data_IF_918000910954
#
_entry.id   IF_918000910954
#
_cell.length_a   1.000
_cell.length_b   1.000
_cell.length_c   1.000
_cell.angle_alpha   90.00
_cell.angle_beta   90.00
_cell.angle_gamma   90.00
#
_symmetry.space_group_name_H-M   'P 1'
#
loop_
_entity.id
_entity.type
_entity.pdbx_description
1 polymer ?
#
# COMPACT_ATOMS: atom_id res chain seq x y z
N UNK A 1 -14.20 15.19 -7.95
CA UNK A 1 -14.49 15.96 -9.40
C UNK A 1 -12.78 15.94 -10.03
N UNK A 2 -12.69 16.48 -11.10
CA UNK A 2 -11.37 16.50 -11.56
C UNK A 2 -11.00 17.50 -11.17
N UNK A 3 -11.40 19.22 -10.31
CA UNK A 3 -11.30 20.27 -9.78
C UNK A 3 -10.38 19.77 -8.38
N UNK A 4 -10.62 18.44 -7.87
CA UNK A 4 -10.02 18.43 -6.62
C UNK A 4 -8.97 17.20 -6.49
N UNK A 5 -8.37 17.45 -7.44
CA UNK A 5 -7.13 16.52 -8.09
C UNK A 5 -6.07 18.27 -8.40
N UNK A 6 -4.44 17.94 -7.54
CA UNK A 6 -3.29 18.79 -7.79
C UNK A 6 -3.18 18.11 -9.65
N UNK A 7 -3.23 19.75 -10.22
CA UNK A 7 -2.37 19.71 -11.67
C UNK A 7 -1.18 19.65 -12.17
N UNK A 8 -0.51 19.79 -10.40
CA UNK A 8 0.99 19.18 -10.66
C UNK A 8 1.60 18.31 -9.73
N UNK A 9 2.58 17.97 -9.73
CA UNK A 9 3.28 17.12 -8.39
C UNK A 9 3.46 17.50 -7.33
N UNK A 10 3.69 19.43 -7.79
CA UNK A 10 4.71 20.43 -6.61
C UNK A 10 3.45 20.70 -5.71
N UNK A 11 1.91 21.06 -6.93
CA UNK A 11 0.66 21.44 -5.75
C UNK A 11 0.26 19.99 -5.51
N UNK A 12 0.41 18.62 -5.53
CA UNK A 12 -0.05 17.75 -4.99
C UNK A 12 1.04 17.53 -3.53
N UNK A 13 2.22 17.92 -3.60
CA UNK A 13 3.26 17.66 -2.08
C UNK A 13 2.32 18.84 -1.50
N UNK A 14 2.37 20.13 -1.88
CA UNK A 14 1.78 21.00 -0.83
C UNK A 14 0.42 20.84 -0.69
N UNK A 15 -0.74 20.40 -0.92
CA UNK A 15 -1.71 20.41 -0.67
C UNK A 15 -1.91 18.65 0.32
N UNK A 16 -0.64 17.81 -0.19
CA UNK A 16 -0.56 16.60 0.55
C UNK A 16 -0.23 16.83 2.58
N UNK A 17 1.32 17.96 2.33
CA UNK A 17 1.48 18.56 3.55
C UNK A 17 0.48 19.04 4.05
N UNK A 18 0.08 19.97 3.64
CA UNK A 18 -1.52 21.12 4.59
C UNK A 18 -2.38 19.75 5.06
N UNK A 19 -2.34 18.69 3.89
CA UNK A 19 -3.45 17.38 4.92
C UNK A 19 -3.04 17.11 5.65
N UNK A 20 -1.57 16.49 5.70
CA UNK A 20 -1.23 16.06 6.93
C UNK A 20 -1.25 16.55 7.81
N UNK A 21 -1.11 17.86 8.06
CA UNK A 21 -1.34 18.81 9.63
C UNK A 21 -2.34 18.87 9.91
N UNK A 22 -3.58 18.45 9.08
CA UNK A 22 -4.89 18.51 9.55
C UNK A 22 -5.39 16.85 10.06
N UNK A 23 -4.79 16.29 9.53
CA UNK A 23 -5.38 14.75 10.22
C UNK A 23 -5.03 14.71 11.62
N UNK A 24 -5.68 14.51 12.42
CA UNK A 24 -6.14 13.83 13.59
C UNK A 24 -6.63 12.29 13.86
N UNK A 25 -5.70 11.46 14.53
CA UNK A 25 -5.41 10.31 14.77
C UNK A 25 -6.39 9.65 16.28
N UNK A 26 -8.12 9.59 16.43
CA UNK A 26 -8.24 9.30 17.40
C UNK A 26 -7.95 7.71 17.41
N UNK A 27 -8.20 7.24 19.35
CA UNK A 27 -7.53 6.03 20.10
C UNK A 27 -8.25 4.71 18.63
N UNK A 28 -9.57 4.84 18.19
CA UNK A 28 -10.51 3.90 17.66
C UNK A 28 -9.95 3.71 16.74
N UNK A 29 -9.27 4.85 15.86
CA UNK A 29 -8.86 5.18 14.06
C UNK A 29 -7.51 4.39 14.01
N UNK A 30 -6.59 4.66 15.37
CA UNK A 30 -5.66 3.95 15.45
C UNK A 30 -5.54 2.77 15.67
N UNK A 31 -6.43 1.85 16.89
CA UNK A 31 -6.38 0.94 16.73
C UNK A 31 -6.87 0.16 15.41
N UNK A 32 -7.81 0.32 15.17
CA UNK A 32 -8.58 -0.11 13.33
C UNK A 32 -7.52 -0.05 12.66
N UNK A 33 -6.63 0.62 12.31
CA UNK A 33 -5.22 0.46 11.57
C UNK A 33 -4.38 -0.32 11.72
N UNK A 34 -3.92 -0.11 13.03
CA UNK A 34 -3.02 -1.40 13.77
C UNK A 34 -3.38 -2.65 13.47
N UNK A 35 -4.73 -3.00 13.89
CA UNK A 35 -5.59 -4.26 13.16
C UNK A 35 -5.38 -4.53 11.76
N UNK A 36 -5.55 -4.01 10.84
CA UNK A 36 -5.60 -3.86 9.68
C UNK A 36 -3.90 -4.07 8.98
N UNK A 37 -2.89 -3.57 9.87
CA UNK A 37 -1.49 -3.92 9.50
C UNK A 37 -1.02 -5.20 9.87
N UNK A 38 -1.73 -5.38 11.12
CA UNK A 38 -1.36 -6.69 12.14
C UNK A 38 -2.50 -7.90 11.33
N UNK A 39 -2.81 -7.75 10.26
CA UNK A 39 -3.70 -8.52 9.07
C UNK A 39 -4.37 -9.07 10.04
N UNK A 40 -5.46 -8.60 11.07
CA UNK A 40 -5.97 -9.55 11.94
C UNK A 40 -7.67 -9.85 11.63
N UNK A 41 -7.96 -9.64 9.99
CA UNK A 41 -8.85 -10.23 8.93
C UNK A 41 -8.41 -11.25 8.67
N UNK A 42 -7.30 -12.44 8.58
CA UNK A 42 -6.98 -13.41 8.41
C UNK A 42 -7.20 -14.49 9.51
N UNK A 43 -6.68 -15.66 9.17
CA UNK A 43 -6.60 -16.64 10.03
C UNK A 43 -5.46 -16.78 11.15
N UNK A 44 -5.42 -16.96 12.29
CA UNK A 44 -4.03 -16.73 13.35
C UNK A 44 -3.21 -17.47 12.74
N UNK A 45 -3.06 -18.25 11.94
CA UNK A 45 -2.00 -18.83 11.13
C UNK A 45 -1.28 -17.88 10.17
N UNK A 46 -2.01 -17.64 9.28
CA UNK A 46 -1.60 -16.66 8.22
C UNK A 46 -1.15 -15.55 9.18
N UNK A 47 -1.88 -14.77 10.03
CA UNK A 47 -1.27 -13.47 10.77
C UNK A 47 0.02 -14.00 11.05
N UNK A 48 0.17 -15.30 11.82
CA UNK A 48 1.63 -15.45 12.64
C UNK A 48 2.85 -15.12 11.47
N UNK A 49 2.61 -15.87 10.28
CA UNK A 49 3.19 -15.83 9.28
C UNK A 49 3.52 -14.88 8.60
N UNK A 50 2.35 -13.73 8.00
CA UNK A 50 2.89 -12.72 6.83
C UNK A 50 2.60 -11.55 7.96
N UNK A 51 2.00 -11.47 9.31
CA UNK A 51 1.64 -10.58 9.99
C UNK A 51 3.20 -9.38 10.31
N UNK A 52 4.03 -10.09 10.82
CA UNK A 52 5.22 -9.59 11.13
C UNK A 52 5.75 -8.86 9.90
N UNK A 53 6.22 -9.30 8.54
CA UNK A 53 6.84 -8.37 7.58
C UNK A 53 5.75 -7.53 6.68
N UNK A 54 4.00 -8.21 7.13
CA UNK A 54 3.45 -6.68 6.40
C UNK A 54 3.20 -5.47 7.45
N UNK A 55 3.22 -5.47 8.33
CA UNK A 55 3.46 -4.78 9.34
C UNK A 55 4.69 -4.00 8.95
N UNK A 56 6.03 -4.36 8.81
CA UNK A 56 7.16 -3.67 8.48
C UNK A 56 6.92 -2.78 7.59
N UNK A 57 6.45 -3.72 5.84
CA UNK A 57 6.69 -3.08 4.74
C UNK A 57 5.76 -2.07 4.50
N UNK A 58 4.72 -1.75 5.17
CA UNK A 58 3.65 -1.39 5.28
C UNK A 58 4.30 0.16 5.97
N UNK A 59 4.56 0.02 7.45
CA UNK A 59 5.45 0.75 7.97
C UNK A 59 6.60 1.91 7.44
N UNK A 60 7.49 0.72 6.60
CA UNK A 60 8.38 1.76 5.92
C UNK A 60 7.54 3.03 4.23
N UNK A 61 6.60 2.52 4.03
CA UNK A 61 6.00 3.83 3.09
C UNK A 61 4.97 4.89 3.90
N UNK A 62 5.46 4.67 5.14
CA UNK A 62 4.29 5.90 5.93
C UNK A 62 5.20 7.24 6.29
N UNK A 63 5.31 8.27 5.98
CA UNK A 63 5.80 9.22 6.59
C UNK A 63 6.08 9.39 7.92
N UNK A 64 7.05 10.26 8.10
CA UNK A 64 7.43 9.53 10.10
C UNK A 64 6.00 10.60 10.94
N UNK A 65 5.70 11.11 10.41
CA UNK A 65 4.25 11.78 11.34
C UNK A 65 3.24 10.83 11.57
N UNK A 66 3.10 9.99 10.34
CA UNK A 66 1.98 8.96 10.47
C UNK A 66 2.68 8.06 11.55
N UNK A 67 3.56 7.36 11.50
CA UNK A 67 4.66 6.31 12.54
C UNK A 67 4.22 7.05 13.64
N UNK A 68 4.37 8.13 13.89
CA UNK A 68 4.50 8.70 15.43
C UNK A 68 3.10 8.32 15.67
N UNK A 69 2.24 9.26 14.80
CA UNK A 69 0.64 9.22 15.55
C UNK A 69 0.21 7.83 15.65
N UNK A 70 0.58 7.15 14.94
CA UNK A 70 0.37 5.33 15.05
C UNK A 70 0.71 4.41 16.36
N UNK A 71 1.97 5.26 16.63
CA UNK A 71 3.26 4.74 17.77
C UNK A 71 3.56 3.81 16.91
N UNK A 72 3.95 3.50 15.91
CA UNK A 72 4.65 2.90 14.65
C UNK A 72 6.35 2.84 15.28
N UNK A 73 7.11 1.71 15.94
CA UNK A 73 8.51 1.95 16.18
C UNK A 73 9.07 1.77 14.57
N UNK A 74 10.63 2.64 14.15
CA UNK A 74 10.74 2.54 13.31
C UNK A 74 12.30 3.24 13.60
N UNK A 75 13.54 2.69 13.21
CA UNK A 75 14.62 2.33 13.21
C UNK A 75 15.31 2.90 12.17
N UNK A 76 16.62 3.42 12.46
CA UNK A 76 17.43 3.88 10.95
C UNK A 76 17.96 2.67 10.40
N UNK A 77 17.95 1.56 11.08
CA UNK A 77 18.56 -0.01 10.79
C UNK A 77 16.97 -0.39 9.47
N UNK A 78 15.66 -0.04 10.10
CA UNK A 78 15.12 -0.49 9.59
C UNK A 78 14.86 0.42 8.12
N UNK A 79 14.90 1.69 8.34
CA UNK A 79 14.98 2.35 6.86
C UNK A 79 15.70 2.50 5.99
N UNK A 80 17.00 1.47 6.60
CA UNK A 80 18.39 1.02 5.46
C UNK A 80 17.74 -0.09 4.49
N UNK A 81 17.22 -1.33 5.24
CA UNK A 81 16.89 -1.97 5.07
C UNK A 81 15.77 -1.93 4.04
N UNK A 82 14.47 -1.38 4.60
CA UNK A 82 13.53 -0.51 4.00
C UNK A 82 13.68 -0.18 2.22
N UNK A 83 15.02 0.89 1.81
CA UNK A 83 15.32 1.66 1.10
C UNK A 83 15.61 0.18 0.18
N UNK A 84 16.87 -0.28 0.28
CA UNK A 84 17.37 -1.54 -0.48
C UNK A 84 16.81 -2.08 -0.92
N UNK A 85 15.36 -3.10 0.16
CA UNK A 85 14.79 -3.73 -0.68
C UNK A 85 13.79 -3.18 -1.60
N UNK A 86 13.09 -2.12 -1.63
CA UNK A 86 12.41 -0.92 -2.77
C UNK A 86 13.39 -0.67 -4.07
N UNK A 87 15.03 -0.45 -3.41
CA UNK A 87 15.98 -0.41 -4.74
C UNK A 87 15.75 -1.93 -5.37
N UNK A 88 16.15 -3.07 -4.76
CA UNK A 88 16.23 -3.91 -5.00
C UNK A 88 14.76 -4.25 -5.94
N UNK A 89 13.80 -4.17 -5.41
CA UNK A 89 12.67 -5.11 -6.52
C UNK A 89 12.32 -3.58 -7.70
N UNK A 90 12.77 -2.27 -6.92
CA UNK A 90 13.11 -1.44 -8.64
C UNK A 90 13.07 -1.65 -9.25
N UNK A 91 14.85 -2.15 -9.33
CA UNK A 91 15.54 -2.75 -10.13
C UNK A 91 15.42 -4.42 -10.74
N UNK A 92 14.77 -5.12 -10.24
CA UNK A 92 13.94 -6.49 -10.73
C UNK A 92 12.80 -5.98 -11.98
N UNK A 93 12.20 -5.05 -10.93
CA UNK A 93 11.15 -4.94 -11.79
C UNK A 93 11.18 -4.43 -13.29
N UNK A 94 12.15 -3.57 -13.65
CA UNK A 94 12.47 -2.94 -14.24
C UNK A 94 13.10 -3.83 -15.74
N UNK A 95 13.73 -4.76 -14.76
CA UNK A 95 14.03 -6.21 -15.90
C UNK A 95 12.85 -6.97 -16.17
N UNK A 96 11.56 -7.25 -16.04
CA UNK A 96 10.45 -8.01 -16.10
C UNK A 96 10.32 -7.79 -17.55
N UNK A 97 9.89 -8.41 -18.38
CA UNK A 97 9.30 -8.55 -19.72
C UNK A 97 8.11 -7.50 -19.32
N UNK A 98 7.54 -6.63 -20.64
CA UNK A 98 6.30 -5.93 -20.43
C UNK A 98 4.95 -6.57 -20.76
N UNK A 99 5.48 -7.55 -21.34
CA UNK A 99 3.90 -9.14 -21.37
C UNK A 99 3.98 -9.28 -20.17
N UNK A 100 5.11 -9.99 -18.98
CA UNK A 100 5.56 -10.19 -17.72
C UNK A 100 4.39 -9.06 -16.93
N UNK A 101 4.92 -8.08 -16.93
CA UNK A 101 4.02 -6.89 -15.87
C UNK A 101 2.72 -6.68 -16.36
N UNK A 102 2.16 -6.99 -17.64
CA UNK A 102 0.96 -6.50 -18.16
C UNK A 102 0.26 -7.74 -17.95
N UNK A 103 0.76 -8.99 -17.56
CA UNK A 103 0.04 -10.21 -17.36
C UNK A 103 -0.94 -10.49 -16.55
N UNK A 104 -1.14 -10.00 -15.40
CA UNK A 104 -2.16 -9.94 -14.66
C UNK A 104 -3.12 -8.98 -15.14
N UNK A 105 -3.59 -8.00 -15.56
CA UNK A 105 -4.27 -6.84 -15.89
C UNK A 105 -5.06 -7.79 -17.37
N UNK A 106 -3.87 -8.22 -18.49
CA UNK A 106 -4.75 -8.80 -19.46
C UNK A 106 -5.69 -10.02 -18.81
N UNK A 107 -4.78 -10.90 -17.94
CA UNK A 107 -5.74 -12.38 -17.45
C UNK A 107 -7.39 -11.44 -16.79
N UNK A 108 -7.03 -10.81 -16.09
CA UNK A 108 -8.64 -10.55 -15.32
C UNK A 108 -9.21 -9.62 -16.06
N UNK A 109 -9.22 -9.02 -16.89
CA UNK A 109 -9.44 -8.35 -18.42
C UNK A 109 -10.24 -9.53 -18.93
N UNK A 110 -9.43 -10.45 -19.50
CA UNK A 110 -9.90 -11.70 -20.48
C UNK A 110 -10.87 -12.87 -19.66
N UNK A 111 -10.65 -13.10 -17.99
CA UNK A 111 -11.46 -13.21 -17.35
C UNK A 111 -13.49 -12.76 -17.30
N UNK A 112 -13.04 -11.40 -17.12
CA UNK A 112 -14.28 -10.78 -17.36
C UNK A 112 -15.09 -10.61 -18.58
N UNK A 113 -14.67 -10.35 -19.94
CA UNK A 113 -15.00 -10.15 -21.12
C UNK A 113 -15.46 -11.63 -21.49
N UNK A 114 -14.50 -12.95 -21.00
CA UNK A 114 -15.32 -13.97 -21.27
C UNK A 114 -16.81 -14.32 -20.21
N UNK A 115 -16.76 -14.05 -19.02
CA UNK A 115 -18.26 -14.26 -18.24
C UNK A 115 -18.87 -12.74 -18.79
N UNK A 116 -18.89 -12.00 -19.01
CA UNK A 116 -19.62 -10.57 -19.49
C UNK A 116 -20.12 -11.43 -21.33
N UNK A 117 -19.78 -12.08 -21.70
CA UNK A 117 -19.77 -12.90 -23.05
C UNK A 117 -21.11 -14.27 -23.03
N UNK A 118 -20.07 -14.99 -22.05
CA UNK A 118 -21.00 -16.23 -21.16
C UNK A 118 -22.50 -16.02 -20.55
N UNK A 119 -22.72 -14.31 -20.21
CA UNK A 119 -23.75 -14.14 -18.75
C UNK A 119 -23.89 -14.63 -17.86
N UNK A 120 -22.02 -14.62 -17.25
CA UNK A 120 -22.31 -14.77 -16.27
C UNK A 120 -21.79 -13.82 -15.05
N UNK A 121 -22.28 -14.10 -13.60
CA UNK A 121 -21.44 -12.80 -12.62
C UNK A 121 -20.48 -12.95 -12.67
N UNK A 122 -19.90 -11.72 -11.94
CA UNK A 122 -18.56 -10.96 -12.03
C UNK A 122 -18.22 -11.72 -10.99
N UNK A 123 -18.89 -11.83 -9.94
CA UNK A 123 -18.35 -12.51 -8.17
C UNK A 123 -19.61 -13.85 -8.01
#
# INVERSE_FOLDING_TARGET
PEEAWPRTEAAFDAAWAEGLAKVSYDDTLKAYLNDLLDLKQLSPEQQRRLGPFHRWINTGFLPPEIREAMDLTWTADDERRFQERVRRLGARNRRVPRVVRNFPIGATLWDYRLRRLLRRPIV
#
